data_IF_850494631529
#
_entry.id   IF_850494631529
#
_cell.length_a   1.000
_cell.length_b   1.000
_cell.length_c   1.000
_cell.angle_alpha   90.00
_cell.angle_beta   90.00
_cell.angle_gamma   90.00
#
_symmetry.space_group_name_H-M   'P 1'
#
loop_
_entity.id
_entity.type
_entity.pdbx_description
1 polymer ?
#
# COMPACT_ATOMS: atom_id res chain seq x y z
N UNK A 1 2.39 -25.43 -9.75
CA UNK A 1 1.28 -26.30 -9.80
C UNK A 1 1.14 -26.98 -10.98
N UNK A 2 0.12 -26.67 -12.24
CA UNK A 2 -0.41 -27.17 -13.15
C UNK A 2 0.78 -26.81 -14.15
N UNK A 3 1.32 -25.49 -14.15
CA UNK A 3 2.39 -25.50 -15.55
C UNK A 3 3.50 -26.18 -15.32
N UNK A 4 4.37 -26.68 -13.87
CA UNK A 4 5.23 -27.36 -13.84
C UNK A 4 4.93 -29.00 -13.92
N UNK A 5 3.62 -29.38 -13.81
CA UNK A 5 2.64 -30.70 -14.13
C UNK A 5 3.23 -31.25 -15.41
N UNK A 6 2.54 -30.41 -16.02
CA UNK A 6 2.95 -29.89 -18.22
C UNK A 6 3.75 -30.24 -18.07
N UNK A 7 5.21 -29.35 -17.94
CA UNK A 7 6.42 -29.40 -18.54
C UNK A 7 7.05 -30.87 -17.84
N UNK A 8 6.40 -31.67 -16.54
CA UNK A 8 7.36 -32.97 -16.46
C UNK A 8 6.74 -33.91 -17.35
N UNK A 9 5.06 -33.72 -17.40
CA UNK A 9 4.95 -34.85 -18.41
C UNK A 9 5.27 -34.68 -19.88
N UNK A 10 5.45 -33.00 -20.58
CA UNK A 10 6.33 -33.21 -21.79
C UNK A 10 7.53 -33.63 -21.49
N UNK A 11 8.52 -33.19 -20.80
CA UNK A 11 9.88 -33.62 -21.08
C UNK A 11 9.98 -34.39 -19.15
N UNK A 12 9.79 -35.57 -19.69
CA UNK A 12 9.83 -37.17 -18.62
C UNK A 12 11.43 -36.81 -18.38
N UNK A 13 11.38 -37.53 -16.96
CA UNK A 13 12.89 -38.28 -16.93
C UNK A 13 13.50 -39.15 -17.26
N UNK A 14 14.33 -39.51 -17.63
CA UNK A 14 14.98 -40.49 -17.98
C UNK A 14 16.16 -41.04 -16.68
N UNK A 15 16.56 -40.81 -16.19
CA UNK A 15 17.32 -40.88 -15.38
C UNK A 15 16.43 -42.17 -13.69
N UNK A 16 17.04 -43.08 -14.27
CA UNK A 16 16.23 -44.07 -13.18
C UNK A 16 16.18 -43.52 -11.74
N UNK A 17 17.01 -43.11 -10.91
CA UNK A 17 17.56 -42.98 -9.82
C UNK A 17 16.35 -41.46 -9.15
N UNK A 18 16.34 -40.49 -10.60
CA UNK A 18 15.70 -39.14 -10.24
C UNK A 18 14.23 -39.89 -10.11
N UNK A 19 13.87 -40.73 -11.16
CA UNK A 19 12.59 -41.34 -10.93
C UNK A 19 12.23 -41.87 -9.43
N UNK A 20 13.00 -42.66 -9.30
CA UNK A 20 12.57 -43.62 -7.90
C UNK A 20 12.61 -42.69 -6.95
N UNK A 21 13.42 -41.60 -6.39
CA UNK A 21 13.44 -40.75 -5.57
C UNK A 21 12.42 -40.06 -5.54
N UNK A 22 11.57 -39.45 -7.15
CA UNK A 22 10.18 -38.70 -6.64
C UNK A 22 9.10 -39.62 -6.32
N UNK A 23 9.06 -41.37 -6.84
CA UNK A 23 8.35 -42.29 -6.13
C UNK A 23 8.28 -42.22 -4.65
N UNK A 24 9.10 -42.49 -3.79
CA UNK A 24 9.80 -42.80 -2.56
C UNK A 24 9.39 -41.53 -2.32
N UNK A 25 9.61 -39.95 -2.36
CA UNK A 25 8.46 -38.87 -2.07
C UNK A 25 7.12 -38.78 -1.95
N UNK A 26 6.77 -39.76 -3.24
CA UNK A 26 5.29 -39.64 -3.40
C UNK A 26 4.67 -40.61 -2.39
N UNK A 27 5.20 -41.85 -2.10
CA UNK A 27 4.95 -42.87 -1.45
C UNK A 27 5.06 -42.62 0.10
N UNK A 28 5.90 -41.56 0.74
CA UNK A 28 5.92 -41.03 1.96
C UNK A 28 4.74 -40.01 2.01
N UNK A 29 4.36 -39.30 1.15
CA UNK A 29 3.31 -38.35 1.10
C UNK A 29 2.18 -39.07 0.93
N UNK A 30 1.57 -40.30 0.56
CA UNK A 30 0.81 -40.87 0.74
C UNK A 30 0.18 -42.00 1.93
N UNK A 31 1.39 -42.10 2.76
CA UNK A 31 1.20 -42.79 4.23
C UNK A 31 1.33 -42.07 5.27
N UNK A 32 1.59 -40.46 5.02
CA UNK A 32 1.79 -39.01 6.34
C UNK A 32 0.71 -38.90 5.56
N UNK A 33 -0.66 -39.23 5.93
CA UNK A 33 -2.07 -38.09 5.04
C UNK A 33 -2.09 -37.10 6.52
N UNK A 34 -1.82 -36.97 7.70
CA UNK A 34 -1.67 -35.15 7.83
C UNK A 34 -0.98 -34.79 7.42
N UNK A 35 0.35 -34.67 7.02
CA UNK A 35 1.77 -33.54 6.96
C UNK A 35 1.09 -33.47 5.15
N UNK A 36 0.71 -34.64 4.71
CA UNK A 36 -0.29 -34.26 2.90
C UNK A 36 -0.86 -33.14 2.98
N UNK A 37 -2.45 -33.57 4.09
CA UNK A 37 -3.26 -32.27 3.93
C UNK A 37 -2.52 -30.82 4.50
N UNK A 38 -1.94 -31.01 5.44
CA UNK A 38 -1.65 -29.71 6.02
C UNK A 38 0.17 -29.18 5.22
N UNK A 39 0.47 -29.83 4.10
CA UNK A 39 1.18 -29.04 3.38
C UNK A 39 0.60 -28.45 2.11
N UNK A 40 -0.79 -29.51 1.80
CA UNK A 40 -1.66 -28.83 0.70
C UNK A 40 -2.58 -27.52 0.99
N UNK A 41 -2.65 -27.27 2.39
CA UNK A 41 -3.52 -26.10 2.66
C UNK A 41 -2.38 -24.68 2.84
N UNK A 42 -1.17 -25.18 3.51
CA UNK A 42 -0.09 -24.25 2.94
C UNK A 42 0.46 -23.87 2.13
N UNK A 43 0.12 -24.71 0.59
CA UNK A 43 0.67 -24.66 -0.78
C UNK A 43 -0.46 -23.88 -1.44
N UNK A 44 -2.10 -23.75 -0.74
CA UNK A 44 -2.95 -22.64 -1.30
C UNK A 44 -2.87 -21.39 -0.81
N UNK A 45 -2.00 -20.99 0.09
CA UNK A 45 -1.24 -19.43 0.41
C UNK A 45 -0.57 -19.05 -0.24
N UNK A 46 0.14 -20.15 -1.33
CA UNK A 46 2.10 -19.85 -2.10
C UNK A 46 0.67 -19.14 -3.09
N UNK A 47 1.45 -17.87 -3.41
CA UNK A 47 0.73 -17.62 -4.89
C UNK A 47 1.74 -18.00 -5.93
N UNK A 48 1.28 -17.43 -6.97
CA UNK A 48 1.84 -17.94 -8.74
C UNK A 48 3.44 -17.01 -8.27
N UNK A 49 4.33 -17.43 -7.65
CA UNK A 49 5.29 -17.23 -7.29
C UNK A 49 6.25 -16.54 -8.93
N UNK A 50 6.34 -17.70 -10.04
CA UNK A 50 6.68 -17.45 -11.28
C UNK A 50 5.95 -16.57 -11.95
N UNK A 51 4.75 -16.01 -11.83
CA UNK A 51 4.49 -14.86 -11.97
C UNK A 51 4.70 -13.85 -11.80
N UNK A 52 4.97 -13.85 -10.33
CA UNK A 52 5.49 -12.55 -9.38
C UNK A 52 6.68 -12.53 -10.27
N UNK A 53 7.76 -13.54 -10.23
CA UNK A 53 8.66 -13.25 -10.30
C UNK A 53 9.38 -12.37 -12.16
N UNK A 54 8.69 -12.87 -12.58
CA UNK A 54 8.45 -12.57 -14.47
C UNK A 54 7.84 -10.57 -14.08
N UNK A 55 6.99 -10.16 -13.25
CA UNK A 55 6.61 -8.53 -12.95
C UNK A 55 7.51 -8.29 -12.39
N UNK A 56 8.19 -8.72 -11.11
CA UNK A 56 9.18 -8.32 -10.56
C UNK A 56 10.59 -8.10 -11.82
N UNK A 57 10.77 -8.86 -12.55
CA UNK A 57 11.68 -8.47 -13.75
C UNK A 57 11.63 -7.41 -14.75
N UNK A 58 10.35 -7.90 -14.98
CA UNK A 58 9.92 -6.57 -16.12
C UNK A 58 9.45 -4.88 -15.38
N UNK A 59 9.76 -4.76 -13.96
CA UNK A 59 9.89 -3.39 -13.41
C UNK A 59 7.80 -3.35 -12.97
N UNK A 60 6.84 -4.30 -13.62
CA UNK A 60 5.66 -3.82 -13.19
C UNK A 60 4.84 -4.50 -12.20
N UNK A 61 5.53 -4.50 -10.97
CA UNK A 61 5.17 -4.54 -9.85
C UNK A 61 4.25 -3.67 -9.14
N UNK A 62 3.14 -3.92 -8.68
CA UNK A 62 2.66 -3.05 -7.61
C UNK A 62 2.12 -3.60 -6.58
N UNK A 63 2.21 -2.69 -5.35
CA UNK A 63 2.17 -3.05 -3.70
C UNK A 63 0.93 -4.18 -3.24
N UNK A 64 0.31 -4.61 -4.41
CA UNK A 64 -0.53 -5.28 -3.89
C UNK A 64 0.22 -7.02 -4.43
N UNK A 65 0.95 -6.87 -5.39
CA UNK A 65 2.08 -7.95 -5.53
C UNK A 65 2.93 -8.18 -4.46
N UNK A 66 3.58 -7.58 -4.00
CA UNK A 66 4.08 -7.47 -3.03
C UNK A 66 3.83 -7.80 -1.54
N UNK A 67 3.02 -7.30 -1.56
CA UNK A 67 1.69 -8.36 -0.37
C UNK A 67 1.40 -10.07 -0.49
N UNK A 68 1.20 -10.15 -2.05
CA UNK A 68 0.94 -11.27 -1.98
C UNK A 68 2.50 -12.27 -2.07
N UNK A 69 3.49 -11.68 -2.55
CA UNK A 69 4.98 -11.80 -2.29
C UNK A 69 5.31 -12.52 -0.48
N UNK A 70 4.84 -11.35 0.15
CA UNK A 70 5.09 -11.42 1.86
C UNK A 70 3.90 -12.60 2.30
N UNK A 71 2.71 -12.83 1.96
CA UNK A 71 2.11 -13.52 2.11
C UNK A 71 2.32 -14.98 1.90
N UNK A 72 2.72 -15.35 0.40
CA UNK A 72 3.33 -16.35 -0.11
C UNK A 72 4.68 -16.59 1.43
N UNK A 73 5.52 -15.76 1.42
CA UNK A 73 7.15 -16.12 2.21
C UNK A 73 6.78 -16.60 3.76
N UNK A 74 5.98 -15.72 4.74
CA UNK A 74 4.86 -16.09 5.72
C UNK A 74 4.66 -17.68 5.60
N UNK A 75 4.15 -18.57 4.34
CA UNK A 75 4.14 -20.04 4.53
C UNK A 75 5.20 -20.95 4.52
N UNK A 76 6.36 -20.11 4.12
CA UNK A 76 7.60 -20.97 3.90
C UNK A 76 8.38 -21.48 5.40
N UNK A 77 8.31 -21.00 6.30
CA UNK A 77 9.06 -21.93 7.67
C UNK A 77 8.14 -23.21 8.02
N UNK A 78 7.09 -22.71 7.47
CA UNK A 78 5.86 -23.74 7.87
C UNK A 78 6.14 -25.24 7.25
N UNK A 79 6.26 -24.63 5.70
CA UNK A 79 6.29 -25.60 4.69
C UNK A 79 7.89 -26.45 4.45
N UNK A 80 8.56 -25.49 5.14
CA UNK A 80 10.42 -26.45 5.36
C UNK A 80 10.25 -27.43 6.41
N UNK A 81 9.43 -27.05 7.34
CA UNK A 81 9.50 -28.24 8.94
C UNK A 81 8.77 -28.94 8.64
N UNK A 82 7.55 -29.37 7.30
CA UNK A 82 6.74 -30.03 6.67
C UNK A 82 7.79 -31.03 5.89
N UNK A 83 8.44 -30.21 4.96
CA UNK A 83 9.28 -30.90 4.08
C UNK A 83 10.91 -31.85 4.58
N UNK A 84 10.90 -31.53 6.00
CA UNK A 84 12.04 -31.80 7.02
C UNK A 84 11.43 -33.17 6.95
N UNK A 85 10.26 -33.38 7.89
CA UNK A 85 9.90 -34.28 8.15
C UNK A 85 9.17 -35.44 7.57
N UNK A 86 9.03 -35.13 6.35
CA UNK A 86 9.17 -36.03 5.20
C UNK A 86 10.51 -36.36 4.27
N UNK A 87 11.46 -35.75 5.03
CA UNK A 87 12.90 -36.30 4.66
C UNK A 87 12.92 -35.71 3.10
N UNK A 88 12.16 -34.63 2.44
CA UNK A 88 12.61 -34.05 1.28
C UNK A 88 14.13 -34.01 1.22
N UNK A 89 14.47 -34.60 0.25
CA UNK A 89 16.07 -34.28 -0.16
C UNK A 89 16.57 -32.68 -0.69
N UNK A 90 15.46 -32.31 -0.60
CA UNK A 90 16.20 -30.52 -1.40
C UNK A 90 15.64 -29.85 0.14
N UNK A 91 16.59 -28.56 0.01
CA UNK A 91 16.74 -27.39 0.98
C UNK A 91 15.33 -26.61 0.88
N UNK A 92 14.70 -26.01 1.27
CA UNK A 92 14.09 -24.86 1.20
C UNK A 92 14.27 -23.99 1.84
N UNK A 93 15.56 -22.80 0.78
CA UNK A 93 15.87 -21.31 1.45
C UNK A 93 14.07 -20.25 2.10
N UNK A 94 14.14 -20.25 3.44
CA UNK A 94 13.51 -19.31 3.59
C UNK A 94 13.85 -18.38 3.69
N UNK A 95 13.50 -17.04 3.10
CA UNK A 95 13.95 -16.00 3.03
C UNK A 95 12.90 -14.88 3.97
N UNK A 96 13.13 -15.04 5.22
CA UNK A 96 13.02 -14.45 6.52
C UNK A 96 13.66 -12.95 6.52
N UNK A 97 14.69 -12.42 5.98
CA UNK A 97 14.98 -10.57 5.43
C UNK A 97 13.94 -10.51 4.41
N UNK A 98 13.90 -10.78 3.87
CA UNK A 98 12.59 -10.38 2.76
C UNK A 98 11.51 -10.11 2.98
N UNK A 99 11.20 -11.33 3.30
CA UNK A 99 9.60 -11.10 4.25
C UNK A 99 9.44 -9.95 5.37
N UNK A 100 10.53 -9.34 6.48
CA UNK A 100 10.67 -8.39 7.52
C UNK A 100 10.70 -7.56 6.61
N UNK A 101 11.46 -7.08 5.27
CA UNK A 101 11.33 -6.24 4.56
C UNK A 101 10.16 -5.77 4.15
N UNK A 102 9.23 -6.65 3.32
CA UNK A 102 8.05 -6.52 3.23
C UNK A 102 7.07 -5.91 4.15
N UNK A 103 6.86 -6.68 5.88
CA UNK A 103 6.33 -7.05 6.28
C UNK A 103 6.36 -5.68 7.07
N UNK A 104 7.66 -4.97 7.29
CA UNK A 104 7.98 -3.28 7.65
C UNK A 104 7.98 -2.61 6.76
N UNK A 105 7.59 -2.58 5.51
CA UNK A 105 7.82 -1.29 4.46
C UNK A 105 6.15 -1.15 3.68
N UNK A 106 5.79 -2.33 3.31
CA UNK A 106 4.52 -1.85 2.74
C UNK A 106 2.81 -2.30 3.48
N UNK A 107 2.08 -1.06 3.06
CA UNK A 107 0.86 -1.12 3.85
C UNK A 107 -0.07 -2.13 3.62
N UNK A 108 -1.03 -3.30 4.26
CA UNK A 108 -1.86 -4.19 4.22
C UNK A 108 -3.09 -4.06 2.90
N UNK A 109 -3.52 -2.33 3.35
CA UNK A 109 -4.46 -2.18 2.48
C UNK A 109 -4.15 -1.01 1.32
N UNK A 110 -2.66 -1.34 0.81
CA UNK A 110 -2.20 -0.59 -0.29
C UNK A 110 -3.03 -1.04 -1.45
N UNK A 111 -3.21 -0.20 -2.29
CA UNK A 111 -4.44 0.42 -3.54
C UNK A 111 -3.59 -0.45 -4.52
N UNK A 112 -4.26 -0.40 -5.55
CA UNK A 112 -3.11 -0.68 -7.20
C UNK A 112 -2.19 0.32 -7.64
N UNK A 113 -3.33 1.13 -7.57
CA UNK A 113 -2.51 2.38 -7.94
C UNK A 113 -1.19 2.91 -7.11
N UNK A 114 -0.03 3.11 -7.67
CA UNK A 114 1.02 3.81 -6.81
C UNK A 114 1.02 5.22 -6.55
N UNK A 115 -0.04 6.04 -7.51
CA UNK A 115 0.07 7.58 -7.49
C UNK A 115 -1.00 7.57 -6.13
N UNK A 116 -2.32 6.52 -5.83
CA UNK A 116 -2.69 6.76 -4.86
C UNK A 116 -2.48 7.09 -3.51
N UNK A 117 -1.11 6.90 -3.43
CA UNK A 117 -0.39 6.98 -1.70
C UNK A 117 -0.89 5.56 -0.88
N UNK A 118 -0.83 5.57 -0.07
CA UNK A 118 -0.61 4.99 1.28
C UNK A 118 -0.54 3.60 0.94
N UNK A 119 0.73 3.52 0.18
CA UNK A 119 1.64 2.33 -0.15
C UNK A 119 2.65 2.19 0.75
N UNK A 120 3.00 3.01 1.64
CA UNK A 120 4.62 2.52 2.53
C UNK A 120 3.58 2.61 3.87
N UNK A 121 3.78 1.34 4.91
CA UNK A 121 3.67 1.29 6.08
C UNK A 121 3.86 2.57 6.96
N UNK A 122 3.24 2.99 8.25
CA UNK A 122 3.55 4.23 9.37
C UNK A 122 4.52 3.21 9.97
N UNK A 123 5.59 4.78 10.19
CA UNK A 123 7.06 4.27 10.81
C UNK A 123 8.48 3.45 10.34
N UNK A 124 7.66 3.19 8.77
CA UNK A 124 9.38 2.66 7.94
C UNK A 124 9.68 4.14 7.57
N UNK A 125 9.14 5.15 7.27
CA UNK A 125 10.26 6.14 7.00
C UNK A 125 9.94 7.60 8.16
N UNK A 126 10.46 8.23 8.83
CA UNK A 126 9.93 8.90 9.85
C UNK A 126 9.48 10.34 8.90
N UNK A 127 10.70 10.94 7.57
CA UNK A 127 10.25 11.57 7.01
C UNK A 127 8.85 11.72 6.19
N UNK A 128 8.61 10.55 5.81
CA UNK A 128 6.88 10.17 5.25
C UNK A 128 5.84 9.94 6.34
N UNK A 129 5.89 10.24 8.07
CA UNK A 129 5.21 10.29 8.80
C UNK A 129 5.29 11.79 8.91
N UNK A 130 6.62 12.47 9.11
CA UNK A 130 6.38 13.53 9.46
C UNK A 130 5.80 14.68 8.45
N UNK A 131 5.40 14.30 6.87
CA UNK A 131 4.63 14.51 6.09
C UNK A 131 3.50 14.18 5.78
N UNK A 132 3.06 13.45 6.43
CA UNK A 132 1.50 12.72 6.37
C UNK A 132 0.62 13.81 7.78
N UNK A 133 1.82 13.44 8.76
CA UNK A 133 1.33 14.43 10.07
C UNK A 133 1.02 15.87 9.67
N UNK A 134 1.74 16.71 8.82
CA UNK A 134 1.42 17.92 8.55
C UNK A 134 0.57 17.74 7.73
N UNK A 135 0.24 16.92 6.54
CA UNK A 135 -1.14 17.26 6.19
C UNK A 135 -2.59 16.86 6.79
N UNK A 136 -2.18 15.80 7.35
CA UNK A 136 -3.62 15.56 8.57
C UNK A 136 -3.74 16.34 9.70
N UNK A 137 -2.94 17.19 10.23
CA UNK A 137 -2.53 18.18 10.98
C UNK A 137 -3.26 19.71 9.91
N UNK A 138 -3.14 19.48 9.16
CA UNK A 138 -3.75 21.18 8.02
C UNK A 138 -5.42 20.27 7.95
N UNK A 139 -5.70 19.19 7.66
CA UNK A 139 -6.98 19.04 7.55
C UNK A 139 -8.05 19.48 8.72
N UNK A 140 -7.22 19.15 10.11
CA UNK A 140 -7.57 19.50 11.79
C UNK A 140 -7.56 20.87 11.79
N UNK A 141 -6.51 21.38 11.25
CA UNK A 141 -6.09 23.37 11.03
C UNK A 141 -8.06 23.66 10.21
N UNK A 142 -7.99 22.82 9.01
CA UNK A 142 -9.41 23.87 8.43
C UNK A 142 -10.76 23.55 9.20
N UNK A 143 -10.92 22.19 9.99
CA UNK A 143 -11.75 22.39 10.77
C UNK A 143 -12.08 23.13 11.85
N UNK A 144 -10.92 23.57 12.58
CA UNK A 144 -10.64 24.33 13.80
C UNK A 144 -11.24 25.89 13.34
N UNK A 145 -10.38 26.31 12.09
CA UNK A 145 -10.98 27.31 11.25
C UNK A 145 -12.43 27.89 10.88
N UNK A 146 -12.56 27.00 10.87
CA UNK A 146 -14.42 26.77 10.47
C UNK A 146 -14.92 27.09 11.68
N UNK A 147 -14.40 26.79 12.56
CA UNK A 147 -15.00 26.82 14.13
C UNK A 147 -15.17 28.44 14.70
N UNK A 148 -13.62 28.35 14.75
CA UNK A 148 -12.91 30.24 15.05
C UNK A 148 -13.73 31.13 14.16
N UNK A 149 -14.04 30.93 12.95
CA UNK A 149 -14.46 31.82 11.90
C UNK A 149 -15.90 32.07 12.24
N UNK A 150 -17.00 31.30 12.46
CA UNK A 150 -18.15 31.16 13.06
C UNK A 150 -18.20 31.53 14.32
N UNK A 151 -17.26 31.10 15.13
CA UNK A 151 -17.91 32.66 16.23
C UNK A 151 -17.01 33.83 16.63
N UNK A 152 -15.81 34.22 15.94
CA UNK A 152 -15.05 35.04 15.50
C UNK A 152 -16.75 35.99 14.64
N UNK A 153 -17.30 35.70 13.65
CA UNK A 153 -18.03 36.61 13.16
C UNK A 153 -19.79 36.46 13.06
N UNK A 154 -19.87 35.48 13.96
CA UNK A 154 -21.34 35.37 13.97
C UNK A 154 -21.81 34.45 13.10
N UNK A 155 -21.92 34.01 12.19
CA UNK A 155 -22.29 33.85 11.01
C UNK A 155 -22.33 31.91 11.09
N UNK A 156 -23.34 31.82 11.59
CA UNK A 156 -24.10 30.15 11.51
C UNK A 156 -23.75 29.37 10.29
N UNK A 157 -24.02 29.52 9.21
CA UNK A 157 -23.74 28.87 8.39
C UNK A 157 -22.44 29.25 6.97
N UNK A 158 -21.79 29.68 8.24
CA UNK A 158 -20.50 29.48 7.48
C UNK A 158 -20.05 28.13 7.44
N UNK A 159 -19.18 27.37 6.40
CA UNK A 159 -18.38 26.31 6.11
C UNK A 159 -17.19 26.62 5.47
N UNK A 160 -16.17 25.84 5.80
CA UNK A 160 -15.24 26.11 5.23
C UNK A 160 -15.02 24.67 3.92
N UNK A 161 -14.63 24.66 2.61
CA UNK A 161 -14.63 23.85 1.33
C UNK A 161 -13.73 23.64 0.83
N UNK A 162 -13.46 23.10 0.06
CA UNK A 162 -12.52 22.70 -1.27
C UNK A 162 -12.80 22.61 -2.70
N UNK A 163 -12.29 23.52 -4.01
CA UNK A 163 -12.56 23.42 -4.94
C UNK A 163 -11.55 23.13 -5.81
N UNK A 164 -11.29 22.33 -6.95
CA UNK A 164 -9.99 21.87 -7.32
C UNK A 164 -9.59 23.01 -8.26
N UNK A 165 -10.08 24.52 -8.59
CA UNK A 165 -9.55 25.28 -9.20
C UNK A 165 -8.98 26.74 -8.52
N UNK A 166 -9.70 26.86 -7.08
CA UNK A 166 -9.36 28.04 -6.59
C UNK A 166 -8.82 27.37 -5.06
N UNK A 167 -8.78 26.19 -4.89
CA UNK A 167 -8.35 25.62 -3.36
C UNK A 167 -9.62 25.54 -2.34
N UNK A 168 -9.12 25.82 -1.18
CA UNK A 168 -9.94 25.80 -0.09
C UNK A 168 -10.65 27.48 0.29
N UNK A 169 -12.06 27.39 0.42
CA UNK A 169 -12.28 28.74 0.51
C UNK A 169 -13.87 28.54 1.65
N UNK A 170 -14.26 29.75 2.09
CA UNK A 170 -15.02 30.03 3.42
C UNK A 170 -16.40 29.91 2.53
N UNK A 171 -17.40 29.81 2.42
CA UNK A 171 -18.90 29.34 1.88
C UNK A 171 -20.00 29.97 2.90
N UNK A 172 -20.80 30.95 2.67
CA UNK A 172 -21.55 32.11 3.29
C UNK A 172 -22.84 32.01 2.76
N UNK A 173 -23.90 31.61 3.17
CA UNK A 173 -25.14 31.72 2.22
C UNK A 173 -25.30 33.38 2.28
N UNK A 174 -26.51 33.53 0.86
CA UNK A 174 -26.85 34.59 0.48
C UNK A 174 -27.62 35.82 1.96
N UNK A 175 -28.26 34.90 2.47
CA UNK A 175 -29.17 35.44 3.93
C UNK A 175 -28.50 35.87 4.87
N UNK A 176 -26.79 35.82 4.73
CA UNK A 176 -25.90 35.64 5.84
C UNK A 176 -24.75 36.95 5.48
N UNK A 177 -24.59 37.28 4.11
CA UNK A 177 -23.79 37.72 3.59
C UNK A 177 -23.24 39.21 3.78
N UNK A 178 -24.68 39.75 4.22
CA UNK A 178 -24.51 41.35 4.91
C UNK A 178 -23.95 41.81 6.56
N UNK A 179 -23.72 40.16 7.15
CA UNK A 179 -22.67 39.93 8.58
C UNK A 179 -21.35 40.46 8.22
N UNK A 180 -20.79 40.14 6.67
CA UNK A 180 -19.51 40.35 6.70
C UNK A 180 -18.95 41.77 6.45
N UNK A 181 -17.58 41.78 7.05
CA UNK A 181 -17.74 42.95 8.05
C UNK A 181 -15.96 43.07 6.81
N UNK A 182 -15.52 44.56 6.41
CA UNK A 182 -14.34 44.48 5.97
C UNK A 182 -12.88 44.25 7.01
N UNK A 183 -12.45 44.36 8.46
CA UNK A 183 -11.96 43.70 8.80
C UNK A 183 -11.68 42.18 9.08
N UNK A 184 -12.57 41.57 8.39
CA UNK A 184 -12.76 39.62 8.00
C UNK A 184 -11.60 39.44 7.00
N UNK A 185 -11.14 40.46 6.13
CA UNK A 185 -9.91 40.63 4.81
C UNK A 185 -10.97 38.93 4.47
N UNK A 186 -12.05 39.21 3.67
CA UNK A 186 -12.96 37.80 2.90
C UNK A 186 -12.78 38.76 1.95
N UNK A 187 -11.74 38.03 0.45
CA UNK A 187 -11.79 38.00 -0.62
C UNK A 187 -12.67 37.26 -1.38
N UNK A 188 -14.45 37.79 -2.13
CA UNK A 188 -14.81 36.97 -2.82
C UNK A 188 -14.03 36.20 -3.87
N UNK A 189 -14.68 35.23 -4.42
CA UNK A 189 -13.79 34.48 -5.23
C UNK A 189 -14.89 33.64 -6.10
N UNK A 190 -16.22 33.57 -5.46
CA UNK A 190 -17.29 33.13 -6.78
C UNK A 190 -18.44 33.43 -5.87
N UNK A 191 -19.61 33.96 -6.99
CA UNK A 191 -20.96 33.94 -6.25
C UNK A 191 -21.91 32.90 -6.84
N UNK A 192 -22.94 32.12 -5.91
CA UNK A 192 -23.79 31.10 -6.68
C UNK A 192 -25.09 31.74 -6.24
N UNK A 193 -25.96 30.89 -6.38
CA UNK A 193 -27.38 31.18 -6.72
C UNK A 193 -27.62 31.60 -4.96
N UNK A 194 -27.37 30.43 -4.32
CA UNK A 194 -27.63 30.54 -2.78
C UNK A 194 -26.76 31.03 -1.98
N UNK A 195 -25.16 30.98 -2.43
CA UNK A 195 -23.99 31.58 -1.34
C UNK A 195 -22.94 32.19 -1.97
N UNK A 196 -22.23 32.70 -1.46
CA UNK A 196 -20.85 33.39 -1.86
C UNK A 196 -19.70 32.68 -1.86
N UNK A 197 -18.48 32.47 -2.31
CA UNK A 197 -17.49 31.99 -2.14
C UNK A 197 -16.23 33.10 -1.73
N UNK A 198 -15.26 32.85 -0.36
CA UNK A 198 -14.40 33.74 0.21
C UNK A 198 -13.12 32.68 0.65
N UNK A 199 -11.89 33.68 0.29
CA UNK A 199 -10.21 33.14 1.15
C UNK A 199 -10.22 34.18 1.67
N UNK A 200 -9.38 33.83 2.32
CA UNK A 200 -8.65 34.79 3.55
C UNK A 200 -6.80 34.53 3.11
N UNK A 201 -6.11 35.48 3.85
CA UNK A 201 -4.62 35.40 3.66
C UNK A 201 -4.44 33.92 4.56
N UNK A 202 -4.83 34.03 5.54
CA UNK A 202 -4.68 32.78 6.56
C UNK A 202 -5.07 31.56 6.23
N UNK A 203 -6.29 31.21 5.52
CA UNK A 203 -7.05 30.12 4.67
C UNK A 203 -6.09 29.94 3.81
N UNK A 204 -5.55 30.78 2.79
CA UNK A 204 -4.13 30.66 1.76
C UNK A 204 -3.10 30.00 2.08
N UNK A 205 -2.14 30.50 3.07
CA UNK A 205 -0.89 30.22 3.72
C UNK A 205 -1.07 28.74 3.96
N UNK A 206 -2.15 28.49 5.02
CA UNK A 206 -2.30 26.72 5.52
C UNK A 206 -2.80 25.52 4.37
N UNK A 207 -3.43 25.91 3.54
CA UNK A 207 -4.03 25.37 2.36
C UNK A 207 -2.35 24.60 1.17
N UNK A 208 -1.69 26.36 1.47
CA UNK A 208 -0.04 25.97 0.60
C UNK A 208 0.63 24.64 1.59
N UNK A 209 1.04 24.82 2.51
CA UNK A 209 1.25 24.00 3.43
C UNK A 209 0.50 22.41 3.28
N UNK A 210 -0.08 22.16 3.34
CA UNK A 210 -1.22 21.22 3.06
C UNK A 210 -0.94 20.81 1.84
N UNK A 211 -1.51 21.20 0.70
CA UNK A 211 -0.69 20.90 -0.43
C UNK A 211 0.25 20.32 -0.66
N UNK A 212 1.48 20.94 -0.43
CA UNK A 212 2.67 20.86 -0.68
C UNK A 212 3.19 19.84 -0.18
N UNK A 213 2.70 19.59 1.64
CA UNK A 213 3.00 17.79 1.97
C UNK A 213 1.88 17.00 1.48
N UNK A 214 1.19 17.35 1.04
CA UNK A 214 0.02 15.76 0.16
C UNK A 214 0.98 15.27 -1.12
N UNK A 215 1.70 16.45 -1.83
CA UNK A 215 2.04 15.92 -2.88
C UNK A 215 3.85 15.58 -2.58
N UNK A 216 4.12 16.06 -1.59
CA UNK A 216 5.75 15.66 -1.02
C UNK A 216 5.54 14.30 -0.64
N UNK A 217 4.57 14.10 0.18
CA UNK A 217 4.33 12.79 0.47
C UNK A 217 3.86 11.67 -0.25
N UNK A 218 3.09 12.22 -1.59
CA UNK A 218 3.14 10.70 -2.44
C UNK A 218 4.36 10.42 -3.53
N UNK A 219 4.97 11.90 -3.30
CA UNK A 219 6.45 11.64 -4.35
C UNK A 219 7.29 10.94 -3.77
N UNK A 220 7.51 11.00 -2.32
CA UNK A 220 8.35 9.99 -1.25
C UNK A 220 7.92 8.78 -1.50
N UNK A 221 7.08 8.67 -0.59
CA UNK A 221 5.89 7.06 -1.03
C UNK A 221 6.15 6.38 -2.23
N UNK A 222 6.29 6.66 -3.44
CA UNK A 222 6.59 6.76 -4.88
C UNK A 222 8.24 6.19 -4.74
N UNK A 223 9.07 6.88 -4.42
CA UNK A 223 10.64 7.00 -4.39
C UNK A 223 10.79 5.79 -3.45
N UNK A 224 10.35 5.60 -2.08
CA UNK A 224 10.62 4.35 -0.95
C UNK A 224 10.08 3.14 -1.70
N UNK A 225 8.74 3.42 -2.38
CA UNK A 225 8.14 1.76 -3.38
C UNK A 225 9.23 1.33 -4.33
N UNK A 226 10.08 2.54 -5.49
CA UNK A 226 10.85 1.95 -6.10
C UNK A 226 11.97 1.30 -4.96
N UNK A 227 12.43 1.70 -4.16
CA UNK A 227 13.79 1.15 -3.52
C UNK A 227 13.40 -0.48 -2.66
N UNK A 228 12.55 -0.85 -2.37
CA UNK A 228 11.68 -1.91 -2.07
C UNK A 228 11.43 -2.48 -3.44
N UNK A 229 11.09 -2.15 -4.42
CA UNK A 229 10.85 -2.67 -5.79
C UNK A 229 12.68 -2.99 -6.19
N UNK A 230 13.38 -2.82 -6.00
CA UNK A 230 15.01 -2.83 -6.75
C UNK A 230 15.13 -3.61 -5.67
N UNK A 231 15.26 -3.82 -4.46
CA UNK A 231 16.02 -4.59 -3.25
C UNK A 231 15.23 -6.15 -3.47
N UNK A 232 13.67 -6.35 -3.67
CA UNK A 232 13.14 -7.13 -4.02
C UNK A 232 13.38 -8.10 -5.59
N UNK A 233 13.79 -7.14 -6.31
CA UNK A 233 14.63 -7.50 -7.80
C UNK A 233 15.64 -8.49 -7.19
N UNK A 234 16.55 -8.01 -6.32
CA UNK A 234 17.84 -8.95 -6.30
C UNK A 234 17.41 -10.07 -5.89
N UNK A 235 16.33 -10.68 -5.29
CA UNK A 235 16.02 -11.93 -4.73
C UNK A 235 15.33 -12.70 -5.86
N UNK A 236 15.14 -12.28 -6.81
CA UNK A 236 14.78 -13.35 -8.26
C UNK A 236 15.07 -14.46 -7.93
N UNK A 237 16.96 -14.88 -8.05
CA UNK A 237 17.46 -16.18 -8.26
C UNK A 237 16.91 -16.84 -7.23
N UNK A 238 16.51 -16.11 -5.79
CA UNK A 238 15.93 -17.22 -4.85
C UNK A 238 14.58 -17.74 -4.71
N UNK A 239 13.82 -17.11 -5.24
CA UNK A 239 11.76 -16.74 -5.75
C UNK A 239 11.70 -17.58 -6.25
#
# INVERSE_FOLDING_TARGET
GSRLLKRWIENPLVDKKQIERRYDFISKLLTEFILKEELRELLNNVYDLERLSGRISYGNLNARDLIQLKNSLSTLPHIKRILEELEYDRTLEVLDDLYELLDKSINEDAPVTIKEGNIIKKGYSKELDELKSLSSGGKDFILKLEQEERERTGIKNLKVGFNKVFGYYIEISNGQKDLIKDEYNYTRKQTLSNCERYVTPKLKEKEDLILNSDEKSIQLEYELFIQIRDIVRGYIPKI
#
